data_IF_208203611964
#
_entry.id   IF_208203611964
#
_cell.length_a   1.000
_cell.length_b   1.000
_cell.length_c   1.000
_cell.angle_alpha   90.00
_cell.angle_beta   90.00
_cell.angle_gamma   90.00
#
_symmetry.space_group_name_H-M   'P 1'
#
loop_
_entity.id
_entity.type
_entity.pdbx_description
1 polymer ?
#
# COMPACT_ATOMS: atom_id res chain seq x y z
N UNK A 1 -13.00 22.81 -69.07
CA UNK A 1 -12.31 22.37 -67.56
C UNK A 1 -12.43 23.24 -66.51
N UNK A 2 -12.84 23.33 -65.43
CA UNK A 2 -12.86 23.80 -64.50
C UNK A 2 -12.01 23.88 -63.83
N UNK A 3 -10.85 24.34 -63.70
CA UNK A 3 -9.76 24.52 -62.54
C UNK A 3 -10.38 25.19 -61.28
N UNK A 4 -10.96 24.82 -60.49
CA UNK A 4 -11.06 25.74 -59.32
C UNK A 4 -10.32 25.82 -58.30
N UNK A 5 -10.04 27.23 -57.90
CA UNK A 5 -8.76 27.52 -57.14
C UNK A 5 -9.16 27.01 -55.88
N UNK A 6 -8.55 26.10 -55.23
CA UNK A 6 -8.88 25.83 -53.89
C UNK A 6 -7.96 27.12 -53.03
N UNK A 7 -8.65 27.64 -51.99
CA UNK A 7 -8.67 28.75 -51.32
C UNK A 7 -8.04 27.78 -49.63
N UNK A 8 -6.99 27.63 -49.52
CA UNK A 8 -6.45 27.48 -48.54
C UNK A 8 -6.55 28.40 -47.82
N UNK A 9 -7.07 28.14 -46.21
CA UNK A 9 -7.20 29.04 -45.00
C UNK A 9 -5.91 29.44 -44.55
N UNK A 10 -5.54 30.49 -44.82
CA UNK A 10 -4.19 31.16 -43.92
C UNK A 10 -4.21 30.56 -42.94
N UNK A 11 -3.32 29.48 -42.40
CA UNK A 11 -2.66 29.48 -41.12
C UNK A 11 -2.22 30.80 -40.36
N UNK A 12 -3.03 31.81 -39.42
CA UNK A 12 -2.51 32.94 -38.96
C UNK A 12 -1.59 32.53 -37.65
N UNK A 13 0.26 33.28 -37.41
CA UNK A 13 0.64 33.13 -36.86
C UNK A 13 0.06 33.44 -35.33
N UNK A 14 -0.62 33.21 -34.62
CA UNK A 14 -0.86 34.42 -33.34
C UNK A 14 -2.47 33.99 -32.91
N UNK A 15 -2.19 33.11 -32.13
CA UNK A 15 -3.02 33.09 -31.11
C UNK A 15 -3.22 32.21 -29.84
N UNK A 16 -2.06 32.15 -28.90
CA UNK A 16 -1.62 31.54 -27.56
C UNK A 16 -3.15 31.15 -26.86
N UNK A 17 -3.39 29.80 -27.44
CA UNK A 17 -4.48 29.07 -27.06
C UNK A 17 -4.04 28.81 -25.34
N UNK A 18 -5.01 29.79 -24.48
CA UNK A 18 -5.14 29.65 -23.00
C UNK A 18 -5.26 27.96 -22.95
N UNK A 19 -4.96 26.98 -22.67
CA UNK A 19 -5.11 25.86 -22.29
C UNK A 19 -5.75 25.50 -20.94
N UNK A 20 -7.37 25.83 -21.79
CA UNK A 20 -8.41 25.48 -20.67
C UNK A 20 -8.42 24.64 -20.28
N UNK A 21 -7.61 23.89 -18.66
CA UNK A 21 -7.58 22.44 -18.34
C UNK A 21 -8.90 22.50 -17.78
N UNK A 22 -9.74 21.87 -19.40
CA UNK A 22 -11.02 20.90 -18.71
C UNK A 22 -10.64 19.63 -18.34
N UNK A 23 -10.97 19.62 -17.23
CA UNK A 23 -10.87 18.33 -16.50
C UNK A 23 -10.98 17.26 -17.89
N UNK A 24 -9.89 16.42 -18.34
CA UNK A 24 -10.24 15.16 -19.26
C UNK A 24 -11.03 14.43 -18.30
N UNK A 25 -12.32 13.80 -19.22
CA UNK A 25 -13.26 12.88 -18.63
C UNK A 25 -12.56 12.03 -18.94
N UNK A 26 -13.17 10.67 -17.96
CA UNK A 26 -12.21 9.59 -17.31
C UNK A 26 -11.75 9.11 -18.42
N UNK A 27 -10.10 8.84 -18.76
CA UNK A 27 -9.15 8.19 -19.34
C UNK A 27 -10.06 7.05 -19.97
N UNK A 28 -9.62 6.77 -21.28
CA UNK A 28 -10.71 5.70 -21.72
C UNK A 28 -10.47 4.45 -20.90
N UNK A 29 -11.62 3.80 -20.76
CA UNK A 29 -11.40 2.77 -19.02
C UNK A 29 -11.62 2.98 -17.76
N UNK A 30 -11.68 4.20 -17.78
CA UNK A 30 -12.10 4.81 -16.36
C UNK A 30 -13.36 4.78 -15.51
N UNK A 31 -13.85 3.96 -14.78
CA UNK A 31 -15.22 4.43 -14.48
C UNK A 31 -15.50 5.62 -13.76
N UNK A 32 -16.33 6.19 -13.91
CA UNK A 32 -17.20 7.78 -13.62
C UNK A 32 -18.10 7.13 -12.24
N UNK A 33 -17.65 7.13 -11.01
CA UNK A 33 -18.23 7.54 -9.97
C UNK A 33 -19.16 8.50 -9.60
N UNK A 34 -20.58 8.24 -9.65
CA UNK A 34 -21.65 9.23 -9.45
C UNK A 34 -21.38 10.13 -8.52
N UNK A 35 -21.59 11.16 -8.22
CA UNK A 35 -21.29 12.30 -7.23
C UNK A 35 -21.37 11.74 -5.77
N UNK A 36 -22.61 11.17 -5.49
CA UNK A 36 -23.07 10.84 -4.76
C UNK A 36 -22.52 9.27 -3.93
N UNK A 37 -21.78 8.75 -4.90
CA UNK A 37 -20.82 7.27 -4.43
C UNK A 37 -19.32 7.94 -3.91
N UNK A 38 -19.33 9.48 -4.84
CA UNK A 38 -17.71 9.71 -4.39
C UNK A 38 -17.57 10.32 -3.30
N UNK A 39 -18.70 10.69 -1.99
CA UNK A 39 -18.90 10.75 -1.25
C UNK A 39 -18.23 9.50 -0.16
N UNK A 40 -19.10 9.04 -0.42
CA UNK A 40 -19.22 7.54 0.20
C UNK A 40 -17.91 6.82 0.11
N UNK A 41 -17.12 6.91 -1.03
CA UNK A 41 -15.89 6.55 -1.22
C UNK A 41 -14.86 7.47 -0.52
N UNK A 42 -14.80 8.52 -0.40
CA UNK A 42 -13.51 9.72 0.46
C UNK A 42 -13.85 9.35 1.39
N UNK A 43 -15.40 8.93 2.55
CA UNK A 43 -15.59 8.39 3.56
C UNK A 43 -15.15 7.33 4.16
N UNK A 44 -15.31 6.18 3.14
CA UNK A 44 -14.73 5.03 3.53
C UNK A 44 -13.03 4.68 3.40
N UNK A 45 -12.44 5.78 2.45
CA UNK A 45 -11.07 5.89 2.61
C UNK A 45 -10.53 6.73 3.92
N UNK A 46 -11.42 7.31 4.40
CA UNK A 46 -10.53 8.18 5.33
C UNK A 46 -11.28 7.65 6.92
N UNK A 47 -12.21 6.95 7.05
CA UNK A 47 -12.46 6.18 8.18
C UNK A 47 -11.38 4.55 7.76
N UNK A 48 -11.40 4.18 7.10
CA UNK A 48 -9.90 3.23 7.13
C UNK A 48 -8.41 3.61 7.43
N UNK A 49 -8.44 4.74 6.65
CA UNK A 49 -7.29 5.49 7.06
C UNK A 49 -6.92 6.07 8.58
N UNK A 50 -7.88 6.56 9.22
CA UNK A 50 -7.86 7.19 10.30
C UNK A 50 -8.14 5.76 11.24
N UNK A 51 -8.72 4.30 11.23
CA UNK A 51 -8.64 3.03 11.77
C UNK A 51 -7.31 2.40 11.88
N UNK A 52 -6.73 2.38 10.66
CA UNK A 52 -5.01 2.28 10.89
C UNK A 52 -4.55 2.77 11.90
N UNK A 53 -4.44 4.14 11.65
CA UNK A 53 -3.66 5.10 12.12
C UNK A 53 -4.04 5.03 13.82
N UNK A 54 -5.03 4.64 14.14
CA UNK A 54 -5.23 4.63 15.78
C UNK A 54 -4.77 3.31 16.16
N UNK A 55 -4.91 2.52 15.54
CA UNK A 55 -4.54 0.72 15.94
C UNK A 55 -2.20 0.93 16.00
N UNK A 56 -2.03 1.82 14.56
CA UNK A 56 -0.47 1.95 15.22
C UNK A 56 -0.25 2.47 15.96
N UNK A 57 -0.94 3.46 16.20
CA UNK A 57 -0.21 4.64 17.73
C UNK A 57 -0.92 3.52 18.83
N UNK A 58 -2.21 2.93 19.04
CA UNK A 58 -1.91 2.16 19.95
C UNK A 58 -1.09 0.69 20.37
N UNK A 59 -0.22 0.37 19.05
CA UNK A 59 0.60 -0.57 19.39
C UNK A 59 1.61 0.08 19.68
N UNK A 60 2.14 1.20 18.81
CA UNK A 60 3.00 1.89 18.62
C UNK A 60 3.43 2.14 20.85
N UNK A 61 1.88 2.73 20.88
CA UNK A 61 2.42 3.31 22.83
C UNK A 61 2.41 2.42 23.95
N UNK A 62 1.80 1.23 23.51
CA UNK A 62 1.77 0.02 24.31
C UNK A 62 3.37 -0.56 24.78
N UNK A 63 3.77 -0.88 23.21
CA UNK A 63 5.03 -1.17 23.24
C UNK A 63 5.74 -0.32 23.97
N UNK A 64 5.91 0.79 23.37
CA UNK A 64 6.97 1.47 24.61
C UNK A 64 6.31 1.60 25.67
N UNK A 65 5.23 2.09 26.41
CA UNK A 65 4.64 1.86 27.74
C UNK A 65 5.34 0.32 28.35
N UNK A 66 5.26 -0.60 27.46
CA UNK A 66 5.89 -2.01 28.26
C UNK A 66 7.26 -1.91 28.38
N UNK A 67 8.19 -1.21 27.55
CA UNK A 67 9.71 -1.43 27.19
C UNK A 67 9.79 -0.39 28.04
N UNK A 68 9.07 0.70 28.74
CA UNK A 68 9.74 1.78 29.80
C UNK A 68 9.56 1.58 31.18
N UNK A 69 8.29 0.78 31.13
CA UNK A 69 8.20 -0.14 32.54
C UNK A 69 8.87 -1.31 32.93
N UNK A 70 9.50 -1.70 31.51
CA UNK A 70 10.47 -2.57 31.71
C UNK A 70 11.82 -1.82 32.43
N UNK A 71 12.01 -2.49 33.25
CA UNK A 71 13.71 -2.27 34.35
C UNK A 71 14.87 -2.85 33.63
N UNK A 72 15.93 -2.01 32.64
CA UNK A 72 17.37 -2.05 31.68
C UNK A 72 16.49 -3.16 30.82
N UNK A 73 16.59 -2.32 29.51
CA UNK A 73 16.27 -3.28 28.13
C UNK A 73 17.70 -4.27 28.61
N UNK A 74 17.61 -5.81 28.21
CA UNK A 74 18.19 -6.73 28.34
C UNK A 74 18.81 -6.55 26.86
N UNK A 75 20.06 -6.37 26.37
CA UNK A 75 20.74 -6.44 25.54
C UNK A 75 20.84 -8.13 25.49
N UNK A 76 20.97 -8.68 24.19
CA UNK A 76 21.07 -10.25 23.92
C UNK A 76 22.61 -9.98 23.61
N UNK A 77 23.46 -10.22 24.01
CA UNK A 77 25.12 -10.88 23.82
C UNK A 77 25.08 -12.37 23.51
N UNK A 78 25.23 -12.59 21.77
CA UNK A 78 25.36 -13.73 21.36
C UNK A 78 26.54 -14.40 22.39
N UNK A 79 25.97 -15.50 23.18
CA UNK A 79 26.69 -16.83 23.89
C UNK A 79 28.15 -17.06 22.80
N UNK A 80 28.92 -17.42 23.37
CA UNK A 80 30.15 -18.02 22.56
C UNK A 80 29.51 -19.66 22.55
N UNK A 81 29.56 -20.37 21.28
CA UNK A 81 28.70 -21.64 21.35
C UNK A 81 29.49 -22.63 22.14
N UNK A 82 28.78 -22.99 23.50
CA UNK A 82 29.95 -23.84 24.52
C UNK A 82 29.28 -24.94 23.68
N UNK A 83 30.20 -26.14 23.73
CA UNK A 83 29.95 -27.80 23.63
C UNK A 83 29.00 -28.00 24.17
N UNK A 84 28.78 -29.14 23.77
CA UNK A 84 27.52 -30.18 23.98
C UNK A 84 27.81 -30.67 25.63
N UNK A 85 27.14 -29.75 26.59
CA UNK A 85 27.12 -30.87 27.58
C UNK A 85 25.44 -31.43 28.09
N UNK A 86 25.67 -32.56 28.09
CA UNK A 86 24.62 -33.67 28.37
C UNK A 86 23.50 -33.26 29.71
N UNK A 87 21.98 -33.04 29.23
CA UNK A 87 21.30 -33.16 29.92
C UNK A 87 20.41 -34.21 29.72
N UNK A 88 19.46 -34.96 30.23
CA UNK A 88 18.53 -35.90 29.75
C UNK A 88 17.79 -35.76 28.06
N UNK A 89 17.76 -36.63 27.78
CA UNK A 89 16.72 -36.48 26.31
C UNK A 89 15.86 -36.16 26.76
N UNK A 90 14.91 -35.02 26.09
CA UNK A 90 13.06 -35.02 25.60
C UNK A 90 12.88 -36.00 24.97
N UNK A 91 11.69 -36.23 25.60
CA UNK A 91 11.17 -37.47 24.17
C UNK A 91 11.10 -36.85 23.32
N UNK A 92 11.46 -37.72 22.18
CA UNK A 92 10.71 -37.82 20.57
C UNK A 92 9.36 -37.34 20.68
N UNK A 93 8.65 -36.19 20.30
CA UNK A 93 7.60 -36.40 19.20
C UNK A 93 8.17 -37.14 18.39
N UNK A 94 7.04 -38.35 18.29
CA UNK A 94 7.06 -39.30 17.13
C UNK A 94 6.92 -38.46 15.75
N UNK A 95 8.62 -38.73 14.44
CA UNK A 95 8.03 -38.72 13.45
C UNK A 95 7.01 -39.43 12.61
N UNK A 96 6.55 -38.70 11.35
CA UNK A 96 6.18 -39.92 10.01
C UNK A 96 4.05 -39.79 10.25
N UNK A 97 3.89 -39.19 9.90
CA UNK A 97 2.98 -39.16 8.29
C UNK A 97 2.09 -38.67 7.80
N UNK A 98 2.39 -38.80 6.68
CA UNK A 98 1.26 -38.16 5.23
C UNK A 98 0.18 -36.74 5.19
N UNK A 99 1.05 -36.32 4.04
CA UNK A 99 0.16 -35.15 3.95
C UNK A 99 0.71 -34.18 2.65
N UNK A 100 0.84 -35.48 1.59
CA UNK A 100 1.28 -34.75 0.26
C UNK A 100 -0.17 -34.54 -0.58
N UNK A 101 -0.58 -33.77 -1.20
CA UNK A 101 -0.99 -33.29 -2.30
C UNK A 101 -0.65 -32.27 -2.64
N UNK A 102 -0.85 -32.28 -3.99
CA UNK A 102 0.12 -30.79 -4.74
C UNK A 102 -0.31 -31.67 -6.18
N UNK A 103 -1.18 -30.88 -6.79
CA UNK A 103 -1.21 -31.10 -8.48
C UNK A 103 -1.85 -31.73 -9.19
#
# INVERSE_FOLDING_TARGET
MAQGKQKFKAQRPGGGKKQQHKQKGPKKGGRIIAPKKTQVVQQQKLKKGLEVAIRNKIEQDVTQKASTSMHKRLNVLKAPASKPASGPPRPASSASAAGASSK
#
